data_IF_736292495470
#
_entry.id   IF_736292495470
#
_cell.length_a   1.000
_cell.length_b   1.000
_cell.length_c   1.000
_cell.angle_alpha   90.00
_cell.angle_beta   90.00
_cell.angle_gamma   90.00
#
_symmetry.space_group_name_H-M   'P 1'
#
loop_
_entity.id
_entity.type
_entity.pdbx_description
1 polymer ?
#
# COMPACT_ATOMS: atom_id res chain seq x y z
N UNK A 1 13.52 -36.28 18.51
CA UNK A 1 14.05 -34.81 18.32
C UNK A 1 14.72 -34.48 17.14
N UNK A 2 15.53 -35.21 16.62
CA UNK A 2 16.60 -35.21 15.54
C UNK A 2 15.79 -34.41 14.31
N UNK A 3 15.07 -34.68 13.96
CA UNK A 3 14.54 -33.79 12.46
C UNK A 3 14.16 -32.54 12.29
N UNK A 4 14.06 -32.11 13.89
CA UNK A 4 13.59 -30.48 13.80
C UNK A 4 14.96 -29.73 13.51
N UNK A 5 15.84 -30.20 13.47
CA UNK A 5 17.46 -29.64 13.49
C UNK A 5 17.81 -29.22 11.91
N UNK A 6 17.38 -30.61 11.37
CA UNK A 6 17.61 -30.40 9.97
C UNK A 6 16.69 -29.58 9.34
N UNK A 7 15.20 -29.52 9.79
CA UNK A 7 14.54 -28.70 9.10
C UNK A 7 14.69 -27.48 9.40
N UNK A 8 15.49 -26.94 10.55
CA UNK A 8 15.72 -25.12 10.76
C UNK A 8 17.03 -24.98 9.99
N UNK A 9 18.17 -25.96 10.12
CA UNK A 9 19.23 -25.58 9.38
C UNK A 9 18.81 -25.63 7.79
N UNK A 10 18.09 -26.08 6.73
CA UNK A 10 17.72 -25.98 5.51
C UNK A 10 17.19 -24.87 5.30
N UNK A 11 16.39 -24.41 6.46
CA UNK A 11 15.28 -23.35 6.34
C UNK A 11 16.41 -21.91 6.12
N UNK A 12 17.44 -21.93 6.72
CA UNK A 12 18.51 -20.88 7.17
C UNK A 12 19.39 -20.75 6.12
N UNK A 13 19.69 -21.42 4.98
CA UNK A 13 20.64 -22.13 4.14
C UNK A 13 20.01 -21.30 3.13
N UNK A 14 18.76 -21.89 2.72
CA UNK A 14 17.80 -21.46 1.55
C UNK A 14 17.43 -19.61 1.94
N UNK A 15 17.05 -19.34 3.26
CA UNK A 15 17.03 -17.95 3.26
C UNK A 15 18.62 -17.12 3.27
N UNK A 16 19.56 -17.59 3.08
CA UNK A 16 20.87 -17.01 3.34
C UNK A 16 21.42 -17.36 1.52
N UNK A 17 20.78 -18.08 0.77
CA UNK A 17 21.51 -18.08 -0.48
C UNK A 17 19.83 -16.83 -1.41
N UNK A 18 18.75 -16.70 -0.64
CA UNK A 18 17.93 -15.76 -1.26
C UNK A 18 18.67 -14.09 -0.95
N UNK A 19 19.16 -13.73 0.28
CA UNK A 19 19.89 -12.74 1.03
C UNK A 19 20.98 -12.33 -0.52
N UNK A 20 22.05 -13.69 -0.37
CA UNK A 20 22.58 -13.20 -0.76
C UNK A 20 23.06 -12.68 -2.88
N UNK A 21 21.81 -13.72 -2.93
CA UNK A 21 21.09 -13.37 -4.84
C UNK A 21 20.44 -12.19 -4.85
N UNK A 22 19.89 -11.66 -3.93
CA UNK A 22 19.39 -10.49 -3.42
C UNK A 22 20.13 -9.48 -3.54
N UNK A 23 20.95 -9.58 -2.86
CA UNK A 23 21.78 -8.46 -2.63
C UNK A 23 23.30 -8.46 -3.85
N UNK A 24 23.12 -9.35 -4.62
CA UNK A 24 24.13 -9.49 -5.88
C UNK A 24 23.31 -8.92 -6.80
N UNK A 25 22.27 -9.07 -7.29
CA UNK A 25 21.18 -8.85 -8.06
C UNK A 25 21.25 -7.00 -8.02
N UNK A 26 20.77 -6.79 -6.71
CA UNK A 26 20.93 -5.17 -6.79
C UNK A 26 22.40 -4.30 -6.83
N UNK A 27 23.39 -5.39 -6.49
CA UNK A 27 25.07 -4.35 -6.43
C UNK A 27 25.38 -4.80 -8.30
N UNK A 28 24.96 -5.86 -9.09
CA UNK A 28 24.84 -5.74 -10.47
C UNK A 28 24.83 -4.48 -10.82
N UNK A 29 23.27 -4.18 -10.89
CA UNK A 29 22.74 -3.25 -11.68
C UNK A 29 22.74 -2.15 -11.49
N UNK A 30 23.84 -1.35 -10.31
CA UNK A 30 24.11 0.06 -9.61
C UNK A 30 22.79 0.57 -9.76
N UNK A 31 21.91 0.03 -9.81
CA UNK A 31 20.39 0.37 -9.40
C UNK A 31 20.42 1.05 -7.93
N UNK A 32 20.60 1.98 -7.78
CA UNK A 32 20.39 2.89 -5.90
C UNK A 32 19.21 2.21 -5.55
N UNK A 33 18.49 0.95 -5.38
CA UNK A 33 17.80 0.25 -5.17
C UNK A 33 17.30 1.45 -3.88
N UNK A 34 16.33 1.89 -4.53
CA UNK A 34 15.94 2.98 -3.40
C UNK A 34 15.20 2.46 -2.32
N UNK A 35 15.40 2.97 -0.97
CA UNK A 35 15.34 2.54 0.10
C UNK A 35 13.90 2.24 0.65
N UNK A 36 12.89 3.28 0.00
CA UNK A 36 11.71 3.05 -0.69
C UNK A 36 11.02 2.11 -1.25
N UNK A 37 11.73 1.15 -2.27
CA UNK A 37 11.62 0.31 -2.54
C UNK A 37 11.60 -0.81 -1.77
N UNK A 38 12.34 -1.05 -0.79
CA UNK A 38 12.34 -2.24 0.84
C UNK A 38 11.27 -1.75 1.10
N UNK A 39 11.44 -0.11 1.75
CA UNK A 39 10.05 -0.13 2.58
C UNK A 39 8.67 -0.36 2.23
N UNK A 40 8.21 -0.29 0.94
CA UNK A 40 7.08 -0.99 -0.26
C UNK A 40 7.14 -2.25 0.46
N UNK A 41 8.01 -3.13 0.01
CA UNK A 41 8.00 -4.11 -0.24
C UNK A 41 7.57 -4.66 1.27
N UNK A 42 8.25 -4.19 2.56
CA UNK A 42 8.06 -4.37 3.55
C UNK A 42 6.68 -3.87 4.25
N UNK A 43 5.73 -3.16 3.65
CA UNK A 43 4.67 -1.97 4.14
C UNK A 43 3.65 -3.89 4.06
N UNK A 44 3.67 -4.49 2.81
CA UNK A 44 2.85 -5.37 2.54
C UNK A 44 2.45 -6.41 3.78
N UNK A 45 3.68 -6.87 3.78
CA UNK A 45 3.32 -8.10 5.73
C UNK A 45 3.31 -7.21 6.79
N UNK A 46 3.84 -6.35 6.72
CA UNK A 46 3.34 -5.11 8.13
C UNK A 46 1.92 -5.12 8.59
N UNK A 47 0.86 -4.71 6.80
CA UNK A 47 -0.22 -4.22 6.66
C UNK A 47 -0.73 -5.79 7.39
N UNK A 48 -0.40 -6.55 6.36
CA UNK A 48 -0.85 -7.98 6.48
C UNK A 48 -1.35 -8.28 8.14
N UNK A 49 0.03 -8.75 9.34
CA UNK A 49 -0.01 -8.44 10.35
C UNK A 49 -0.49 -7.93 10.95
N UNK A 50 -0.49 -6.57 10.70
CA UNK A 50 -1.37 -5.08 11.93
C UNK A 50 -2.69 -5.06 11.79
N UNK A 51 -3.42 -5.59 10.43
CA UNK A 51 -4.96 -5.99 10.08
C UNK A 51 -5.56 -7.20 10.89
N UNK A 52 -4.54 -8.31 10.44
CA UNK A 52 -4.70 -9.66 10.69
C UNK A 52 -4.76 -9.82 12.47
N UNK A 53 -4.46 -8.64 13.40
CA UNK A 53 -4.38 -9.04 14.41
C UNK A 53 -5.26 -7.89 14.99
N UNK A 54 -5.54 -7.01 14.55
CA UNK A 54 -6.57 -5.94 14.58
C UNK A 54 -7.61 -6.22 14.71
N UNK A 55 -8.24 -6.74 13.43
CA UNK A 55 -9.50 -7.23 13.39
C UNK A 55 -10.17 -9.02 12.46
N UNK A 56 -9.52 -9.21 11.28
CA UNK A 56 -9.50 -10.55 11.14
C UNK A 56 -8.08 -11.31 9.99
N UNK A 57 -7.73 -12.72 10.09
CA UNK A 57 -6.95 -12.67 9.26
C UNK A 57 -7.03 -12.34 7.75
N UNK A 58 -8.58 -12.44 7.24
CA UNK A 58 -9.05 -12.74 6.23
C UNK A 58 -8.90 -11.37 5.89
N UNK A 59 -9.55 -10.21 6.36
CA UNK A 59 -9.29 -8.53 5.82
C UNK A 59 -7.81 -8.49 6.08
N UNK A 60 -6.83 -9.33 7.18
CA UNK A 60 -5.46 -8.67 6.77
C UNK A 60 -5.04 -9.54 4.93
N UNK A 61 -5.56 -10.40 4.95
CA UNK A 61 -4.66 -11.07 3.44
C UNK A 61 -5.45 -10.08 2.43
N UNK A 62 -6.61 -9.79 2.49
CA UNK A 62 -6.98 -8.88 1.99
C UNK A 62 -7.14 -7.26 1.17
N UNK A 63 -6.42 -6.41 2.85
CA UNK A 63 -5.74 -5.20 2.36
C UNK A 63 -4.25 -5.09 1.62
N UNK A 64 -3.46 -6.41 2.37
CA UNK A 64 -2.29 -6.74 1.89
C UNK A 64 -1.94 -6.55 0.29
N UNK A 65 -3.15 -7.69 -0.12
CA UNK A 65 -3.49 -8.18 -2.09
C UNK A 65 -3.75 -6.75 -2.46
N UNK A 66 -4.99 -6.18 -1.36
CA UNK A 66 -4.95 -4.60 -2.57
C UNK A 66 -4.12 -3.49 -2.30
N UNK A 67 -3.31 -3.65 -1.74
CA UNK A 67 -1.75 -2.99 -1.48
C UNK A 67 -0.98 -3.44 -2.26
N UNK A 68 -0.70 -4.40 -2.55
CA UNK A 68 0.39 -4.93 -3.19
C UNK A 68 0.08 -4.39 -4.78
N UNK A 69 -1.11 -4.50 -5.36
CA UNK A 69 -1.57 -3.91 -6.69
C UNK A 69 -1.64 -2.90 -6.34
N UNK A 70 -1.68 -1.75 -5.42
CA UNK A 70 -2.52 -0.05 -5.91
C UNK A 70 -1.66 0.59 -6.00
N UNK A 71 -2.05 1.70 -7.05
CA UNK A 71 -1.19 2.46 -7.92
C UNK A 71 0.13 3.34 -7.06
N UNK A 72 -0.94 4.12 -6.02
CA UNK A 72 0.10 4.19 -4.67
C UNK A 72 1.14 3.97 -4.47
N UNK A 73 0.95 2.41 -4.06
CA UNK A 73 2.18 2.15 -2.97
C UNK A 73 3.16 1.46 -3.79
N UNK A 74 2.63 1.10 -5.46
CA UNK A 74 4.12 1.01 -6.23
C UNK A 74 4.63 2.38 -6.66
N UNK A 75 4.17 3.88 -6.85
CA UNK A 75 4.57 4.93 -7.30
C UNK A 75 5.65 5.09 -6.11
N UNK A 76 5.04 4.99 -4.75
CA UNK A 76 5.43 5.74 -3.55
C UNK A 76 6.95 4.68 -3.26
N UNK A 77 6.87 3.55 -3.67
CA UNK A 77 7.88 2.26 -4.05
C UNK A 77 8.96 2.88 -4.85
N UNK A 78 8.93 3.81 -5.27
CA UNK A 78 9.90 4.05 -6.93
C UNK A 78 10.84 5.02 -6.42
N UNK A 79 10.56 6.25 -5.11
CA UNK A 79 11.19 7.05 -4.97
C UNK A 79 11.19 8.49 -5.76
N UNK A 80 10.02 8.32 -6.08
CA UNK A 80 9.46 8.71 -7.23
C UNK A 80 9.04 10.47 -6.92
N UNK A 81 8.36 10.25 -5.45
CA UNK A 81 8.28 11.44 -4.87
C UNK A 81 9.50 12.53 -4.18
N UNK A 82 10.72 12.28 -4.54
CA UNK A 82 11.80 13.26 -4.31
C UNK A 82 11.50 14.52 -5.43
N UNK A 83 11.32 14.19 -6.35
CA UNK A 83 11.17 15.26 -7.59
C UNK A 83 9.36 16.20 -7.31
N UNK A 84 8.57 15.74 -6.24
CA UNK A 84 7.27 15.86 -6.26
C UNK A 84 7.17 16.08 -4.69
N UNK A 85 7.91 16.86 -4.07
CA UNK A 85 7.40 17.20 -2.52
C UNK A 85 6.35 18.70 -2.29
N UNK A 86 5.48 18.51 -1.73
CA UNK A 86 4.40 19.15 -1.92
C UNK A 86 4.91 20.13 -0.59
N UNK A 87 4.30 21.19 -1.39
CA UNK A 87 4.84 22.47 -1.06
C UNK A 87 3.99 22.79 0.80
N UNK A 88 2.79 22.30 0.82
CA UNK A 88 2.04 22.50 2.16
C UNK A 88 1.95 20.99 2.32
N UNK A 89 1.06 21.18 3.58
CA UNK A 89 0.76 20.03 4.20
C UNK A 89 -0.66 19.99 3.50
N UNK A 90 -1.64 20.95 2.94
CA UNK A 90 -3.22 20.25 2.12
C UNK A 90 -2.66 20.25 0.92
N UNK A 91 -1.69 20.04 0.21
CA UNK A 91 -1.27 19.75 -1.07
C UNK A 91 -1.64 18.16 -1.21
N UNK A 92 -0.93 17.49 -0.23
CA UNK A 92 -0.91 16.03 0.31
C UNK A 92 -2.16 15.55 0.44
N UNK A 93 -3.24 16.42 0.52
CA UNK A 93 -4.53 15.67 0.65
C UNK A 93 -5.31 16.59 -0.48
N UNK A 94 -4.83 17.50 -1.79
CA UNK A 94 -5.50 18.28 -2.67
C UNK A 94 -5.99 17.25 -3.75
N UNK A 95 -7.34 17.04 -4.04
CA UNK A 95 -7.78 16.00 -5.14
C UNK A 95 -6.96 16.13 -6.18
N UNK A 96 -6.53 17.16 -6.33
CA UNK A 96 -5.27 17.60 -8.01
C UNK A 96 -4.34 16.22 -7.31
N UNK A 97 -3.24 16.50 -6.27
CA UNK A 97 -2.41 15.61 -5.55
C UNK A 97 -2.95 14.44 -5.43
N UNK A 98 -3.94 13.87 -5.15
CA UNK A 98 -4.51 12.05 -4.84
C UNK A 98 -5.05 11.93 -6.29
N UNK A 99 -5.66 12.76 -7.17
CA UNK A 99 -6.55 12.12 -8.66
C UNK A 99 -5.97 12.04 -9.99
N UNK A 100 -5.13 13.17 -9.69
CA UNK A 100 -4.14 13.48 -11.17
C UNK A 100 -2.65 14.05 -11.24
N UNK A 101 -2.01 14.43 -10.19
CA UNK A 101 -0.55 15.20 -9.87
C UNK A 101 0.31 14.24 -8.78
N UNK A 102 0.17 13.30 -8.14
CA UNK A 102 1.24 12.71 -7.56
C UNK A 102 2.67 12.38 -8.04
N UNK A 103 2.41 11.97 -9.35
CA UNK A 103 3.73 11.70 -10.35
C UNK A 103 2.97 11.64 -11.69
N UNK A 104 4.06 12.75 -12.56
CA UNK A 104 3.82 12.95 -13.76
C UNK A 104 2.83 12.55 -14.69
N UNK A 105 1.09 13.08 -14.39
CA UNK A 105 -0.30 13.36 -14.82
C UNK A 105 -0.51 11.99 -14.28
N UNK A 106 -0.06 11.14 -13.26
CA UNK A 106 -0.96 9.98 -12.59
C UNK A 106 -1.31 10.28 -10.97
N UNK A 107 -2.63 10.39 -10.55
CA UNK A 107 -2.96 10.62 -9.19
C UNK A 107 -2.33 9.24 -8.23
N UNK A 108 -2.25 9.75 -6.97
CA UNK A 108 -1.52 8.93 -6.23
C UNK A 108 -2.73 7.46 -5.86
N UNK A 109 -3.97 8.03 -5.89
CA UNK A 109 -5.36 7.05 -5.71
C UNK A 109 -6.07 7.02 -6.71
N UNK A 110 -6.76 6.28 -6.98
CA UNK A 110 -7.90 5.99 -8.22
C UNK A 110 -8.95 7.03 -7.51
N UNK A 111 -10.23 7.32 -8.40
CA UNK A 111 -11.29 8.16 -8.05
C UNK A 111 -12.46 7.02 -6.69
N UNK A 112 -11.79 5.65 -7.85
CA UNK A 112 -12.80 4.35 -6.64
C UNK A 112 -12.28 3.87 -5.65
N UNK A 113 -11.12 4.62 -5.25
CA UNK A 113 -10.44 4.12 -3.84
C UNK A 113 -11.18 5.07 -2.31
N UNK A 114 -11.23 6.30 -3.32
CA UNK A 114 -12.06 7.50 -2.67
C UNK A 114 -13.12 6.86 -1.81
N UNK A 115 -14.25 6.23 -2.83
CA UNK A 115 -15.78 5.78 -1.94
C UNK A 115 -15.39 4.67 -1.08
N UNK A 116 -14.13 4.23 -1.15
CA UNK A 116 -13.76 3.20 0.21
C UNK A 116 -12.77 3.42 0.91
N UNK A 117 -12.08 4.56 1.07
CA UNK A 117 -11.40 5.33 2.22
C UNK A 117 -12.69 5.99 3.15
N UNK A 118 -13.85 6.50 2.33
CA UNK A 118 -14.84 7.18 2.85
C UNK A 118 -15.32 6.20 3.98
N UNK A 119 -15.61 4.75 3.60
CA UNK A 119 -16.36 3.70 4.27
C UNK A 119 -15.55 3.49 5.31
N UNK A 120 -14.17 3.97 5.10
CA UNK A 120 -13.07 3.34 5.97
C UNK A 120 -12.81 3.99 7.08
N UNK A 121 -12.86 5.45 6.66
CA UNK A 121 -13.19 6.10 7.95
C UNK A 121 -14.45 6.03 9.05
N UNK A 122 -15.76 5.90 7.95
CA UNK A 122 -16.72 5.73 8.58
C UNK A 122 -16.59 4.58 9.73
N UNK A 123 -16.03 3.46 9.16
CA UNK A 123 -15.48 2.23 10.25
C UNK A 123 -14.86 2.63 11.47
N UNK A 124 -13.84 2.96 11.34
CA UNK A 124 -12.67 3.74 11.67
C UNK A 124 -13.53 4.54 13.22
N UNK A 125 -13.91 5.54 12.72
CA UNK A 125 -15.20 6.99 13.36
C UNK A 125 -15.94 5.97 14.45
N UNK A 126 -16.83 4.41 13.87
CA UNK A 126 -17.70 4.49 14.59
C UNK A 126 -18.11 3.33 15.20
N UNK A 127 -16.83 2.36 14.39
CA UNK A 127 -16.58 0.28 14.97
C UNK A 127 -15.12 0.23 15.83
N UNK A 128 -14.40 1.03 15.85
CA UNK A 128 -13.30 0.65 16.15
C UNK A 128 -12.99 1.36 17.58
N UNK A 129 -12.23 0.53 18.45
CA UNK A 129 -11.73 1.02 19.70
C UNK A 129 -11.53 2.09 19.61
N UNK A 130 -11.34 3.21 21.05
CA UNK A 130 -11.09 4.93 20.53
C UNK A 130 -9.17 4.58 20.98
N UNK A 131 -8.43 3.95 21.34
CA UNK A 131 -7.08 3.70 21.03
C UNK A 131 -6.58 3.40 20.09
N UNK A 132 -7.24 2.40 19.16
CA UNK A 132 -7.12 2.29 17.72
C UNK A 132 -7.22 3.77 16.68
N UNK A 133 -8.81 4.16 17.40
CA UNK A 133 -8.81 5.30 16.32
C UNK A 133 -8.03 6.33 16.29
N UNK A 134 -7.59 6.75 17.55
CA UNK A 134 -6.47 7.72 17.55
C UNK A 134 -5.72 7.29 17.69
N UNK A 135 -4.54 6.46 17.40
CA UNK A 135 -3.79 6.52 16.42
C UNK A 135 -4.12 6.38 15.53
N UNK A 136 -4.83 5.45 14.19
CA UNK A 136 -5.10 5.75 12.92
C UNK A 136 -5.50 7.09 12.53
N UNK A 137 -6.22 7.77 13.15
CA UNK A 137 -6.49 9.21 12.83
C UNK A 137 -5.79 10.69 13.29
N UNK A 138 -4.99 10.24 14.24
CA UNK A 138 -3.64 11.12 14.45
C UNK A 138 -2.80 11.04 13.94
N UNK A 139 -2.36 9.65 13.43
CA UNK A 139 -1.52 9.60 12.29
C UNK A 139 -1.56 10.06 11.02
N UNK A 140 -2.76 9.54 10.69
CA UNK A 140 -3.21 10.70 9.48
C UNK A 140 -3.05 11.86 9.46
N UNK A 141 -3.51 12.85 10.81
CA UNK A 141 -3.63 14.27 10.57
C UNK A 141 -1.77 14.42 11.46
N UNK A 142 -0.90 13.86 11.65
CA UNK A 142 -0.03 14.17 11.82
C UNK A 142 0.98 13.79 10.69
N UNK A 143 1.03 12.90 9.91
CA UNK A 143 1.74 12.62 8.53
C UNK A 143 2.16 13.57 7.87
N UNK A 144 1.96 13.83 7.25
CA UNK A 144 1.61 15.14 6.42
C UNK A 144 2.35 16.42 6.94
N UNK A 145 2.51 16.66 8.29
CA UNK A 145 3.54 17.49 8.93
C UNK A 145 4.83 17.03 8.98
N UNK A 146 4.93 16.08 9.02
CA UNK A 146 6.55 15.23 8.88
C UNK A 146 7.08 15.53 7.60
N UNK A 147 6.52 15.57 6.57
CA UNK A 147 6.61 15.84 4.99
C UNK A 147 7.18 14.12 4.38
N UNK A 148 7.08 13.19 4.86
CA UNK A 148 7.23 11.92 4.80
C UNK A 148 6.49 10.87 3.74
N UNK A 149 6.36 11.18 2.49
CA UNK A 149 5.19 10.69 1.84
C UNK A 149 4.78 9.14 1.80
N UNK A 150 5.54 7.86 2.59
CA UNK A 150 5.20 7.26 2.82
C UNK A 150 4.15 6.97 4.18
N UNK A 151 4.93 7.60 5.48
CA UNK A 151 3.64 8.33 6.70
C UNK A 151 2.43 8.23 6.20
N UNK A 152 2.26 9.08 4.91
CA UNK A 152 1.18 9.38 5.05
C UNK A 152 0.55 8.37 4.20
N UNK A 153 0.50 7.43 3.61
CA UNK A 153 0.40 6.25 2.92
C UNK A 153 -0.16 5.09 3.72
N UNK A 154 0.49 4.74 4.43
CA UNK A 154 0.01 3.94 5.52
C UNK A 154 -0.76 3.88 6.07
N UNK A 155 -1.34 5.06 6.83
CA UNK A 155 -2.71 5.38 7.46
C UNK A 155 -3.65 4.89 6.21
N UNK A 156 -3.66 5.60 5.36
CA UNK A 156 -4.82 5.72 4.38
C UNK A 156 -4.88 4.72 3.55
N UNK A 157 -3.93 3.90 3.46
CA UNK A 157 -4.17 2.40 2.79
C UNK A 157 -4.67 1.27 3.94
N UNK A 158 -4.34 1.42 5.47
CA UNK A 158 -5.33 0.59 6.05
C UNK A 158 -6.62 1.42 6.57
N UNK A 159 -7.05 2.27 6.13
CA UNK A 159 -8.43 2.54 5.90
C UNK A 159 -9.15 2.55 5.15
N UNK A 160 -8.43 2.88 4.14
CA UNK A 160 -9.29 2.07 2.75
C UNK A 160 -9.52 0.36 2.33
N UNK A 161 -8.41 0.22 3.22
CA UNK A 161 -8.41 -1.61 3.36
C UNK A 161 -9.42 -1.99 4.17
N UNK A 162 -9.59 -1.30 5.45
CA UNK A 162 -10.76 -1.39 6.51
C UNK A 162 -11.99 -0.88 5.90
N UNK A 163 -12.50 -0.05 4.71
CA UNK A 163 -13.92 0.27 4.14
C UNK A 163 -13.73 -0.88 3.38
N UNK A 164 -13.18 -1.65 2.65
CA UNK A 164 -13.35 -2.66 1.33
C UNK A 164 -13.69 -3.76 2.48
N UNK A 165 -13.35 -4.23 3.58
CA UNK A 165 -13.67 -5.60 4.74
C UNK A 165 -15.30 -5.20 5.16
N UNK A 166 -15.30 -3.62 5.75
CA UNK A 166 -16.68 -3.24 6.02
C UNK A 166 -17.91 -3.38 5.17
N UNK A 167 -17.32 -3.05 3.77
CA UNK A 167 -18.38 -3.56 2.69
C UNK A 167 -18.55 -4.20 2.09
N UNK A 168 -17.45 -5.60 2.53
CA UNK A 168 -18.53 -7.15 2.83
C UNK A 168 -18.70 -7.56 3.55
N UNK A 169 -18.92 -6.92 4.92
CA UNK A 169 -19.47 -7.20 6.33
C UNK A 169 -20.88 -6.75 5.79
N UNK A 170 -21.04 -5.62 5.11
CA UNK A 170 -22.53 -5.19 4.58
C UNK A 170 -23.19 -5.56 3.44
N UNK A 171 -22.33 -5.86 2.58
CA UNK A 171 -22.67 -6.48 1.14
C UNK A 171 -22.35 -7.87 0.84
N UNK A 172 -22.64 -9.00 1.55
CA UNK A 172 -23.02 -10.09 1.14
C UNK A 172 -22.89 -10.58 0.08
N UNK A 173 -22.80 -9.89 -1.12
CA UNK A 173 -23.04 -10.34 -2.78
C UNK A 173 -21.87 -10.60 -3.11
N UNK A 174 -21.50 -12.11 -3.42
CA UNK A 174 -20.67 -12.12 -4.51
C UNK A 174 -20.83 -11.70 -5.42
N UNK A 175 -21.45 -11.04 -5.80
CA UNK A 175 -21.57 -9.73 -7.37
C UNK A 175 -20.69 -8.31 -6.85
N UNK A 176 -20.97 -7.79 -5.72
CA UNK A 176 -20.06 -6.79 -5.00
C UNK A 176 -18.69 -7.14 -4.91
N UNK A 177 -18.19 -8.56 -4.88
CA UNK A 177 -17.08 -8.76 -4.75
C UNK A 177 -16.74 -8.61 -6.26
N UNK A 178 -17.20 -9.61 -7.10
CA UNK A 178 -16.53 -9.16 -8.42
C UNK A 178 -16.71 -7.67 -8.93
N UNK A 179 -17.48 -6.92 -8.64
CA UNK A 179 -17.23 -5.62 -9.07
C UNK A 179 -16.17 -5.04 -8.38
N UNK A 180 -16.00 -5.24 -7.66
CA UNK A 180 -14.43 -4.47 -6.14
C UNK A 180 -13.58 -5.12 -7.30
N UNK A 181 -13.19 -6.63 -7.38
CA UNK A 181 -11.78 -6.97 -8.28
C UNK A 181 -11.72 -6.84 -9.51
N UNK A 182 -13.10 -6.32 -10.08
CA UNK A 182 -13.32 -5.65 -11.70
C UNK A 182 -12.97 -4.05 -11.50
N UNK A 183 -12.93 -3.42 -10.70
CA UNK A 183 -12.42 -2.08 -10.40
C UNK A 183 -11.17 -2.04 -10.23
N UNK A 184 -10.64 -2.69 -9.50
CA UNK A 184 -8.89 -2.95 -9.35
C UNK A 184 -8.21 -3.50 -10.61
N UNK A 185 -8.60 -4.65 -10.93
CA UNK A 185 -8.30 -5.12 -12.37
C UNK A 185 -8.40 -4.02 -13.66
N UNK A 186 -9.25 -3.19 -13.72
CA UNK A 186 -9.32 -1.71 -14.62
C UNK A 186 -8.24 -1.03 -14.16
N UNK A 187 -8.38 -0.47 -12.58
CA UNK A 187 -7.31 0.35 -12.42
C UNK A 187 -5.92 0.07 -12.33
N UNK A 188 -5.75 -1.08 -12.63
CA UNK A 188 -4.46 -1.83 -13.03
C UNK A 188 -3.85 -1.50 -14.05
N UNK A 189 -4.87 -2.21 -15.27
CA UNK A 189 -5.12 -2.02 -16.45
C UNK A 189 -4.72 -0.38 -16.83
N UNK A 190 -5.06 0.35 -16.26
CA UNK A 190 -5.06 1.50 -16.80
C UNK A 190 -3.93 1.91 -15.95
N UNK A 191 -3.30 1.73 -14.60
CA UNK A 191 -2.51 2.13 -14.46
C UNK A 191 -0.50 1.53 -15.36
N UNK A 192 -1.24 0.19 -15.58
CA UNK A 192 -0.14 -0.05 -16.42
C UNK A 192 0.05 0.50 -17.36
N UNK A 193 -0.82 0.58 -18.57
CA UNK A 193 -0.96 1.69 -19.57
C UNK A 193 -0.55 3.27 -19.47
N UNK A 194 -0.78 3.54 -18.62
CA UNK A 194 -0.80 4.93 -18.27
C UNK A 194 1.19 5.14 -18.01
N UNK A 195 1.53 4.04 -16.85
CA UNK A 195 2.87 3.51 -17.02
C UNK A 195 4.02 3.32 -17.97
N UNK A 196 4.21 2.33 -19.00
CA UNK A 196 4.55 2.03 -20.23
C UNK A 196 4.07 3.05 -21.43
N UNK A 197 2.82 3.58 -21.63
CA UNK A 197 3.03 4.25 -22.74
C UNK A 197 3.64 5.39 -22.50
N UNK A 198 3.14 6.32 -21.41
CA UNK A 198 3.94 7.74 -21.01
C UNK A 198 5.20 7.64 -20.58
N UNK A 199 5.48 6.91 -19.50
CA UNK A 199 6.54 6.86 -18.97
C UNK A 199 7.87 6.68 -19.84
N UNK A 200 7.83 5.33 -20.83
CA UNK A 200 9.00 5.30 -21.80
C UNK A 200 9.50 6.01 -22.98
N UNK A 201 8.37 7.15 -23.35
CA UNK A 201 9.15 8.16 -23.80
C UNK A 201 10.12 9.47 -23.53
N UNK A 202 10.09 9.33 -22.12
CA UNK A 202 10.84 10.01 -21.78
C UNK A 202 11.83 9.86 -20.89
N UNK A 203 12.23 8.58 -20.86
CA UNK A 203 13.61 8.30 -20.61
C UNK A 203 14.80 7.82 -22.24
#
# INVERSE_FOLDING_TARGET
>A
MENRHLKSYQMNKILLSIIIILGLVLRLYRVEFPLTALLGCLCIPVIYIVIGKLFSIKAGLFCAFVIAVSPWHIILSRGSFEGVSPLSYFDFFSGRFLFFEAFRYMGAMYLFELFFLILGIYFVVTKVNFKIKSVLLGWLLISPLLKIPLLIVFPLIIITGLGIDYLFEIASSRKLLALVLGLYILGIVYFVDQYFIHFLHFI
#
